data_IF_149883286842
#
_entry.id   IF_149883286842
#
_cell.length_a   1.000
_cell.length_b   1.000
_cell.length_c   1.000
_cell.angle_alpha   90.00
_cell.angle_beta   90.00
_cell.angle_gamma   90.00
#
_symmetry.space_group_name_H-M   'P 1'
#
loop_
_entity.id
_entity.type
_entity.pdbx_description
1 polymer ?
#
# COMPACT_ATOMS: atom_id res chain seq x y z
N UNK A 1 -9.19 -23.43 9.43
CA UNK A 1 -7.25 -23.08 10.07
C UNK A 1 -6.99 -21.51 9.31
N UNK A 2 -7.77 -21.42 7.92
CA UNK A 2 -6.75 -19.85 7.74
C UNK A 2 -8.43 -18.77 8.21
N UNK A 3 -9.28 -18.73 8.13
CA UNK A 3 -9.97 -17.88 8.86
C UNK A 3 -9.29 -17.74 10.61
N UNK A 4 -9.26 -19.06 11.16
CA UNK A 4 -8.98 -18.40 12.60
C UNK A 4 -7.48 -17.97 12.94
N UNK A 5 -6.57 -18.14 12.24
CA UNK A 5 -5.54 -17.41 11.78
C UNK A 5 -5.47 -16.26 11.97
N UNK A 6 -6.01 -15.98 10.47
CA UNK A 6 -6.63 -14.19 10.19
C UNK A 6 -7.13 -13.10 11.01
N UNK A 7 -7.91 -13.90 12.31
CA UNK A 7 -8.76 -13.94 12.96
C UNK A 7 -8.24 -13.19 13.98
N UNK A 8 -6.87 -14.18 14.38
CA UNK A 8 -6.17 -13.92 15.27
C UNK A 8 -5.41 -13.04 15.56
N UNK A 9 -4.60 -12.63 13.93
CA UNK A 9 -3.85 -11.99 13.10
C UNK A 9 -4.36 -10.32 13.59
N UNK A 10 -5.52 -10.11 13.26
CA UNK A 10 -6.06 -9.01 13.12
C UNK A 10 -6.55 -8.53 15.00
N UNK A 11 -7.25 -9.35 15.34
CA UNK A 11 -7.25 -9.40 16.77
C UNK A 11 -5.82 -8.82 17.66
N UNK A 12 -4.58 -9.51 17.11
CA UNK A 12 -3.58 -9.27 17.83
C UNK A 12 -3.24 -7.77 17.14
N UNK A 13 -2.91 -7.68 16.12
CA UNK A 13 -2.48 -5.93 15.86
C UNK A 13 -3.57 -4.94 16.07
N UNK A 14 -5.10 -5.36 16.32
CA UNK A 14 -5.60 -3.87 16.67
C UNK A 14 -5.43 -4.25 17.81
N UNK A 15 -4.96 -5.15 18.73
CA UNK A 15 -4.65 -4.55 20.53
C UNK A 15 -3.51 -4.06 20.64
N UNK A 16 -2.30 -4.28 19.77
CA UNK A 16 -1.25 -3.50 19.78
C UNK A 16 -1.41 -1.93 19.07
N UNK A 17 -2.44 -1.99 18.19
CA UNK A 17 -2.66 -0.72 17.57
C UNK A 17 -3.40 0.18 18.27
N UNK A 18 -4.34 0.10 19.03
CA UNK A 18 -4.65 0.60 20.20
C UNK A 18 -3.81 0.99 21.60
N UNK A 19 -3.35 -0.17 22.08
CA UNK A 19 -2.08 0.14 23.32
C UNK A 19 -0.80 1.26 23.11
N UNK A 20 -0.94 1.06 21.51
CA UNK A 20 0.56 1.61 20.97
C UNK A 20 -0.16 3.58 20.67
N UNK A 21 -1.08 3.47 20.54
CA UNK A 21 -1.77 4.77 20.13
C UNK A 21 -2.21 5.45 20.99
N UNK A 22 -2.60 4.55 22.20
CA UNK A 22 -3.06 5.48 23.56
C UNK A 22 -1.70 5.79 24.30
N UNK A 23 -0.75 4.76 24.31
CA UNK A 23 0.79 5.15 24.67
C UNK A 23 1.46 6.52 24.16
N UNK A 24 1.29 6.50 22.58
CA UNK A 24 2.13 7.56 21.85
C UNK A 24 1.18 8.48 21.96
N UNK A 25 -0.37 8.92 22.61
CA UNK A 25 -0.89 9.94 22.56
C UNK A 25 -0.45 10.58 24.11
N UNK A 26 -0.30 9.67 24.89
CA UNK A 26 0.65 10.47 26.90
C UNK A 26 1.65 10.77 26.33
N UNK A 27 2.35 10.30 25.39
CA UNK A 27 4.16 10.57 25.52
C UNK A 27 4.41 12.13 24.46
N UNK A 28 3.43 12.08 23.30
CA UNK A 28 3.44 13.32 22.68
C UNK A 28 2.51 13.76 22.18
N UNK A 29 2.25 14.83 22.77
CA UNK A 29 0.63 15.75 22.56
C UNK A 29 0.32 16.23 21.08
N UNK A 30 1.79 16.04 20.17
CA UNK A 30 1.97 16.41 18.77
C UNK A 30 0.84 15.00 17.99
N UNK A 31 1.33 13.74 18.88
CA UNK A 31 0.49 12.59 18.33
C UNK A 31 -0.59 13.02 17.15
N UNK A 32 -1.90 13.55 18.58
CA UNK A 32 -3.24 13.44 17.83
C UNK A 32 -3.30 15.12 17.02
N UNK A 33 -2.39 16.00 16.79
CA UNK A 33 -2.12 16.93 15.77
C UNK A 33 -3.00 16.84 14.27
N UNK A 34 -3.67 18.18 13.69
CA UNK A 34 -3.82 17.70 12.32
C UNK A 34 -3.16 16.96 12.02
N UNK A 35 -1.92 17.72 11.32
CA UNK A 35 -1.11 17.14 10.49
C UNK A 35 -0.48 15.77 10.69
N UNK A 36 -0.57 15.08 11.31
CA UNK A 36 -0.39 13.98 11.88
C UNK A 36 -1.43 13.07 11.25
N UNK A 37 -2.98 13.50 12.02
CA UNK A 37 -3.67 12.57 11.63
C UNK A 37 -3.85 12.60 10.00
N UNK A 38 -3.35 13.68 9.08
CA UNK A 38 -3.76 13.56 8.26
C UNK A 38 -2.88 12.83 7.19
N UNK A 39 -1.83 13.06 7.89
CA UNK A 39 -0.44 11.61 7.31
C UNK A 39 -0.89 10.37 7.88
N UNK A 40 -1.32 10.32 8.65
CA UNK A 40 -1.88 8.93 9.41
C UNK A 40 -2.91 7.96 8.48
N UNK A 41 -4.16 9.24 8.25
CA UNK A 41 -5.29 8.95 6.88
C UNK A 41 -4.74 8.52 5.60
N UNK A 42 -3.70 9.65 5.46
CA UNK A 42 -3.10 9.05 3.81
C UNK A 42 -2.83 8.04 3.86
N UNK A 43 -1.79 7.03 4.78
CA UNK A 43 -0.94 6.24 4.55
C UNK A 43 -1.70 4.99 4.88
N UNK A 44 -3.40 5.08 5.83
CA UNK A 44 -4.03 4.04 5.59
C UNK A 44 -4.97 3.87 4.49
N UNK A 45 -5.03 5.00 3.99
CA UNK A 45 -5.47 5.30 3.03
C UNK A 45 -5.19 4.60 1.70
N UNK A 46 -3.62 5.15 1.75
CA UNK A 46 -2.93 3.93 0.40
C UNK A 46 -2.64 2.62 0.96
N UNK A 47 -2.71 2.29 2.22
CA UNK A 47 -2.30 0.71 2.44
C UNK A 47 -3.95 0.03 2.31
N UNK A 48 -5.04 0.97 2.37
CA UNK A 48 -6.11 0.23 1.79
C UNK A 48 -6.75 0.04 0.79
N UNK A 49 -5.90 0.82 -0.25
CA UNK A 49 -6.29 1.08 -1.81
C UNK A 49 -5.88 -0.61 -2.46
N UNK A 50 -4.48 -0.42 -1.68
CA UNK A 50 -3.45 -1.84 -2.11
C UNK A 50 -3.96 -2.92 -1.55
N UNK A 51 -4.54 -2.88 -0.46
CA UNK A 51 -5.72 -4.52 -0.28
C UNK A 51 -6.37 -5.10 -0.46
N UNK A 52 -7.45 -4.38 -1.12
CA UNK A 52 -8.32 -4.59 -1.91
C UNK A 52 -7.94 -4.94 -3.44
N UNK A 53 -6.84 -4.05 -3.95
CA UNK A 53 -5.88 -5.12 -5.04
C UNK A 53 -5.36 -6.53 -4.99
N UNK A 54 -5.18 -6.43 -3.88
CA UNK A 54 -4.23 -7.61 -3.53
C UNK A 54 -5.65 -8.84 -3.35
N UNK A 55 -6.54 -8.24 -2.59
CA UNK A 55 -7.59 -9.28 -1.92
C UNK A 55 -8.07 -9.60 -3.46
N UNK A 56 -8.56 -9.18 -4.86
CA UNK A 56 -8.82 -9.73 -6.14
C UNK A 56 -7.41 -11.29 -6.32
N UNK A 57 -6.78 -10.60 -6.20
CA UNK A 57 -6.21 -11.59 -7.12
C UNK A 57 -5.45 -13.01 -6.01
N UNK A 58 -5.78 -12.88 -4.37
CA UNK A 58 -5.99 -13.96 -3.56
C UNK A 58 -7.50 -14.92 -3.96
N UNK A 59 -8.47 -13.86 -3.69
CA UNK A 59 -9.56 -14.59 -4.00
C UNK A 59 -9.45 -15.46 -5.54
N UNK A 60 -8.83 -15.29 -6.71
CA UNK A 60 -8.62 -16.19 -8.12
C UNK A 60 -7.78 -17.23 -7.99
N UNK A 61 -6.95 -17.32 -6.64
CA UNK A 61 -6.62 -18.70 -6.16
C UNK A 61 -4.88 -18.93 -6.29
N UNK A 62 -4.76 -16.95 -6.50
CA UNK A 62 -2.89 -16.82 -6.70
C UNK A 62 -2.85 -16.39 -5.34
N UNK A 63 -1.44 -17.12 -4.95
CA UNK A 63 -0.51 -16.19 -3.77
C UNK A 63 -0.02 -15.60 -4.87
N UNK A 64 -0.30 -14.96 -4.98
CA UNK A 64 0.67 -13.43 -6.23
C UNK A 64 1.66 -12.59 -5.07
N UNK A 65 2.73 -13.24 -5.13
CA UNK A 65 3.43 -12.23 -3.69
C UNK A 65 3.81 -10.83 -4.81
N UNK A 66 3.88 -11.52 -6.14
CA UNK A 66 4.73 -10.43 -7.20
C UNK A 66 3.94 -8.96 -7.23
N UNK A 67 2.74 -8.86 -6.85
CA UNK A 67 1.88 -7.53 -6.88
C UNK A 67 2.74 -6.52 -5.69
N UNK A 68 3.46 -6.94 -4.77
CA UNK A 68 4.75 -5.85 -3.62
C UNK A 68 5.58 -5.81 -4.69
N UNK A 69 6.37 -6.26 -5.33
CA UNK A 69 7.25 -6.36 -6.13
C UNK A 69 7.48 -5.12 -7.38
N UNK A 70 5.49 -5.07 -7.59
CA UNK A 70 5.42 -4.40 -9.10
C UNK A 70 5.14 -3.10 -8.38
N UNK A 71 4.71 -2.83 -7.05
CA UNK A 71 4.13 -1.72 -6.29
C UNK A 71 5.87 -0.97 -6.35
N UNK A 72 6.66 -1.74 -5.28
CA UNK A 72 8.24 -1.44 -5.46
C UNK A 72 9.03 -0.51 -6.36
N UNK A 73 8.98 -1.27 -7.66
CA UNK A 73 9.66 -1.17 -8.55
C UNK A 73 8.92 0.43 -9.43
N UNK A 74 7.68 0.39 -9.14
CA UNK A 74 6.83 1.61 -10.13
C UNK A 74 7.03 2.70 -9.01
N UNK A 75 6.75 2.63 -8.10
CA UNK A 75 7.71 3.37 -7.17
C UNK A 75 8.78 4.12 -6.61
N UNK A 76 9.57 3.17 -6.85
CA UNK A 76 11.25 3.44 -7.10
C UNK A 76 11.78 4.36 -8.86
N UNK A 77 10.82 4.57 -9.51
CA UNK A 77 10.64 4.86 -10.70
C UNK A 77 9.86 6.14 -10.34
N UNK A 78 8.95 6.27 -9.64
CA UNK A 78 7.90 7.43 -9.81
C UNK A 78 8.80 8.64 -8.73
N UNK A 79 9.68 8.31 -7.69
CA UNK A 79 10.47 8.72 -6.79
C UNK A 79 11.69 9.32 -7.69
N UNK A 80 12.26 8.24 -8.36
CA UNK A 80 13.39 8.91 -9.90
C UNK A 80 13.07 10.33 -10.61
N UNK A 81 11.50 9.70 -11.41
CA UNK A 81 11.08 11.26 -12.28
C UNK A 81 10.72 12.02 -10.99
N UNK A 82 9.96 12.32 -10.64
CA UNK A 82 10.07 13.40 -9.38
C UNK A 82 11.40 14.00 -8.85
N UNK A 83 12.78 13.28 -8.83
CA UNK A 83 13.57 13.23 -7.71
C UNK A 83 14.90 13.81 -8.64
N UNK A 84 15.87 13.30 -9.14
CA UNK A 84 16.85 13.59 -10.10
C UNK A 84 16.28 14.26 -11.79
N UNK A 85 15.34 13.37 -12.18
CA UNK A 85 14.50 13.96 -13.40
C UNK A 85 13.69 15.05 -13.63
N UNK A 86 13.36 15.54 -12.45
CA UNK A 86 12.66 16.59 -11.99
C UNK A 86 11.51 17.07 -12.96
N UNK A 87 11.00 15.56 -13.69
CA UNK A 87 9.68 16.03 -14.65
C UNK A 87 8.52 16.25 -13.67
N UNK A 88 7.87 17.33 -14.30
CA UNK A 88 6.38 17.98 -13.70
C UNK A 88 5.81 16.91 -13.08
N UNK A 89 4.93 16.94 -11.99
CA UNK A 89 4.37 15.99 -11.43
C UNK A 89 3.25 15.65 -12.35
N UNK A 90 2.84 16.14 -13.27
CA UNK A 90 1.89 15.43 -13.73
C UNK A 90 1.72 14.50 -14.68
N UNK A 91 3.11 14.70 -15.18
CA UNK A 91 3.71 14.17 -16.58
C UNK A 91 4.47 12.64 -15.87
N UNK A 92 5.08 12.70 -14.35
CA UNK A 92 5.42 11.61 -14.18
C UNK A 92 4.14 10.66 -13.86
N UNK A 93 3.01 11.02 -13.14
CA UNK A 93 2.18 10.56 -12.89
C UNK A 93 1.42 9.86 -14.30
N UNK A 94 1.36 10.44 -15.29
CA UNK A 94 1.00 9.94 -16.49
C UNK A 94 1.66 9.04 -17.18
N UNK A 95 3.21 9.25 -16.80
CA UNK A 95 4.22 8.02 -17.10
C UNK A 95 4.45 6.47 -16.65
N UNK A 96 3.74 6.93 -15.25
CA UNK A 96 3.53 5.69 -14.50
C UNK A 96 2.26 4.90 -14.59
N UNK A 97 1.13 6.10 -14.93
CA UNK A 97 -0.39 5.21 -14.89
C UNK A 97 0.30 4.29 -16.32
N UNK A 98 0.63 4.81 -17.05
CA UNK A 98 1.11 4.25 -18.51
C UNK A 98 1.88 2.51 -18.23
N UNK A 99 3.09 3.18 -17.77
CA UNK A 99 4.03 1.94 -17.49
C UNK A 99 2.91 0.72 -16.30
N UNK A 100 2.69 0.90 -15.47
CA UNK A 100 1.70 0.13 -14.84
C UNK A 100 0.41 -0.46 -15.36
N UNK A 101 -0.13 -0.37 -16.19
CA UNK A 101 -1.09 -0.48 -17.10
C UNK A 101 0.00 -2.04 -17.97
N UNK A 102 0.44 -1.45 -18.63
CA UNK A 102 1.46 -2.15 -19.50
C UNK A 102 1.99 -3.49 -18.90
N UNK A 103 2.58 -3.19 -18.10
CA UNK A 103 3.15 -4.18 -16.80
C UNK A 103 2.27 -5.34 -16.25
N UNK A 104 0.85 -4.18 -15.43
CA UNK A 104 0.11 -5.26 -15.19
C UNK A 104 -0.81 -6.14 -16.46
N UNK A 105 -0.73 -5.65 -17.46
CA UNK A 105 -1.34 -6.16 -18.79
C UNK A 105 -0.67 -7.63 -18.77
N UNK A 106 0.79 -7.46 -19.08
CA UNK A 106 1.49 -8.58 -19.16
C UNK A 106 1.47 -9.35 -18.23
N UNK A 107 1.57 -8.85 -17.25
CA UNK A 107 0.91 -9.77 -15.51
C UNK A 107 0.12 -11.02 -15.56
N UNK A 108 -1.12 -9.73 -15.97
CA UNK A 108 -2.50 -10.80 -15.99
C UNK A 108 -2.58 -11.75 -16.97
N UNK A 109 -2.37 -11.57 -18.02
CA UNK A 109 -1.80 -12.84 -19.28
C UNK A 109 -1.13 -14.30 -18.78
N UNK A 110 -0.06 -13.39 -17.88
CA UNK A 110 0.66 -14.68 -17.45
C UNK A 110 0.23 -15.88 -16.19
N UNK A 111 -0.74 -14.84 -15.48
CA UNK A 111 -0.94 -15.30 -14.67
C UNK A 111 -2.21 -16.39 -14.90
N UNK A 112 -3.06 -15.86 -15.91
CA UNK A 112 -4.14 -16.68 -16.55
C UNK A 112 -4.30 -17.61 -17.37
N UNK A 113 -2.74 -17.88 -17.64
CA UNK A 113 -2.42 -19.54 -18.03
C UNK A 113 -1.44 -20.48 -17.43
#
# INVERSE_FOLDING_TARGET
>A
MVAIFLGLFVGYALLETSQRGFAATLANPVFLGQANLLNLTRSIGLFGIFSVAMGTVIITGGIDLSVGSMFALLGVILAYLLGPDNIPWPLAVAIILLLSMVIGLFHGVLVSR
#
